data_IF_569136847209
#
_entry.id   IF_569136847209
#
_cell.length_a   1.000
_cell.length_b   1.000
_cell.length_c   1.000
_cell.angle_alpha   90.00
_cell.angle_beta   90.00
_cell.angle_gamma   90.00
#
_symmetry.space_group_name_H-M   'P 1'
#
loop_
_entity.id
_entity.type
_entity.pdbx_description
1 polymer ?
#
# COMPACT_ATOMS: atom_id res chain seq x y z
N UNK A 1 7.78 1.25 16.46
CA UNK A 1 8.54 -0.11 15.42
C UNK A 1 9.19 1.26 14.23
N UNK A 2 10.00 0.98 13.61
CA UNK A 2 10.65 1.60 12.02
C UNK A 2 10.01 0.72 11.19
N UNK A 3 8.68 1.41 10.37
CA UNK A 3 8.34 0.87 9.00
C UNK A 3 9.39 1.56 8.37
N UNK A 4 9.82 0.31 7.90
CA UNK A 4 11.21 0.76 7.13
C UNK A 4 11.16 0.95 5.35
N UNK A 5 9.76 0.13 5.32
CA UNK A 5 9.17 0.56 3.90
C UNK A 5 7.53 0.69 3.67
N UNK A 6 7.11 1.45 2.91
CA UNK A 6 5.60 1.79 2.86
C UNK A 6 5.31 1.39 1.30
N UNK A 7 4.64 0.42 0.93
CA UNK A 7 4.20 -0.07 -0.18
C UNK A 7 2.48 0.33 -0.65
N UNK A 8 2.33 1.17 -1.71
CA UNK A 8 1.36 1.77 -2.02
C UNK A 8 1.06 0.87 -3.49
N UNK A 9 -0.36 0.41 -3.64
CA UNK A 9 -0.71 -0.28 -4.92
C UNK A 9 -1.86 -0.24 -4.86
N UNK A 10 -2.75 -0.67 -6.29
CA UNK A 10 -3.68 -1.14 -6.64
C UNK A 10 -4.09 -2.84 -6.83
N UNK A 11 -5.63 -3.30 -6.39
CA UNK A 11 -5.69 -3.98 -6.85
C UNK A 11 -7.26 -4.78 -6.42
N UNK A 12 -7.86 -5.75 -7.29
CA UNK A 12 -8.91 -6.10 -7.35
C UNK A 12 -9.21 -7.15 -6.40
N UNK A 13 -8.30 -7.67 -5.34
CA UNK A 13 -8.53 -9.08 -5.03
C UNK A 13 -7.32 -8.30 -3.52
N UNK A 14 -7.87 -8.12 -2.54
CA UNK A 14 -6.98 -7.73 -1.54
C UNK A 14 -6.26 -9.22 -0.87
N UNK A 15 -7.03 -9.64 -0.52
CA UNK A 15 -6.26 -11.24 0.20
C UNK A 15 -5.62 -11.82 -0.69
N UNK A 16 -5.53 -12.18 -1.88
CA UNK A 16 -4.46 -12.52 -2.56
C UNK A 16 -3.91 -11.42 -2.99
N UNK A 17 -3.53 -10.17 -2.78
CA UNK A 17 -2.21 -9.74 -2.73
C UNK A 17 -1.40 -9.27 -1.74
N UNK A 18 -2.09 -9.24 -0.11
CA UNK A 18 -1.33 -9.65 0.50
C UNK A 18 -0.76 -10.68 0.40
N UNK A 19 -1.65 -11.93 0.47
CA UNK A 19 -0.42 -13.40 0.20
C UNK A 19 0.59 -13.30 -0.69
N UNK A 20 0.16 -12.58 -1.96
CA UNK A 20 1.29 -13.02 -2.75
C UNK A 20 2.44 -11.94 -2.49
N UNK A 21 2.40 -10.93 -1.98
CA UNK A 21 3.19 -9.87 -1.17
C UNK A 21 4.38 -11.02 -0.36
N UNK A 22 3.90 -11.77 0.72
CA UNK A 22 3.92 -12.35 1.84
C UNK A 22 4.77 -13.29 1.34
N UNK A 23 4.31 -13.88 0.00
CA UNK A 23 4.96 -15.01 -0.37
C UNK A 23 6.38 -14.87 -1.16
N UNK A 24 6.92 -13.56 -1.22
CA UNK A 24 8.01 -13.09 -2.28
C UNK A 24 8.63 -13.23 -3.53
N UNK A 25 6.78 -14.06 -3.99
CA UNK A 25 7.05 -13.57 -5.50
C UNK A 25 7.02 -12.27 -6.27
N UNK A 26 7.15 -10.91 -5.84
CA UNK A 26 7.51 -10.13 -6.58
C UNK A 26 9.35 -9.77 -6.15
N UNK A 27 9.79 -9.43 -6.86
CA UNK A 27 11.00 -8.88 -7.17
C UNK A 27 11.23 -7.83 -5.85
N UNK A 28 10.57 -6.77 -5.89
CA UNK A 28 10.99 -5.72 -5.07
C UNK A 28 10.55 -6.18 -3.33
N UNK A 29 8.80 -6.72 -3.16
CA UNK A 29 8.45 -7.16 -2.17
C UNK A 29 9.02 -7.92 -1.45
N UNK A 30 9.22 -8.58 -1.93
CA UNK A 30 10.25 -9.83 -1.42
C UNK A 30 11.75 -9.97 -0.39
N UNK A 31 11.96 -8.27 -0.71
CA UNK A 31 13.45 -7.91 0.89
C UNK A 31 12.84 -7.41 1.12
N UNK A 32 11.84 -7.37 1.49
CA UNK A 32 11.14 -6.02 2.64
C UNK A 32 9.94 -7.42 3.93
N UNK A 33 10.20 -8.41 3.11
CA UNK A 33 9.20 -9.62 4.03
C UNK A 33 9.04 -9.32 5.48
N UNK A 34 8.03 -9.34 6.19
CA UNK A 34 6.57 -9.62 6.42
C UNK A 34 6.27 -8.26 5.82
N UNK A 35 5.12 -8.08 4.80
CA UNK A 35 4.13 -6.91 4.71
C UNK A 35 3.66 -7.38 5.32
N UNK A 36 2.88 -6.06 6.17
CA UNK A 36 1.46 -5.81 6.93
C UNK A 36 0.59 -5.15 6.20
N UNK A 37 -0.89 -5.63 6.25
CA UNK A 37 -2.02 -4.54 5.85
C UNK A 37 -2.30 -3.37 6.81
N UNK A 38 -1.41 -2.11 6.59
CA UNK A 38 -1.97 -0.83 7.54
C UNK A 38 -3.11 -0.29 7.17
N UNK A 39 -3.52 -0.21 5.67
CA UNK A 39 -4.92 0.62 5.34
C UNK A 39 -4.79 0.03 3.93
N UNK A 40 -6.18 0.16 3.46
CA UNK A 40 -6.60 0.03 1.98
C UNK A 40 -8.27 0.99 1.87
N UNK A 41 -8.02 1.40 0.83
CA UNK A 41 -9.93 2.13 0.70
C UNK A 41 -10.15 1.52 -0.27
N UNK A 42 -11.37 1.43 -1.00
CA UNK A 42 -12.63 0.86 -1.68
C UNK A 42 -12.91 1.63 -2.67
N UNK A 43 -13.07 1.17 -3.78
CA UNK A 43 -14.10 2.01 -4.62
C UNK A 43 -14.26 1.18 -5.90
N UNK A 44 -15.88 1.53 -6.33
CA UNK A 44 -17.08 1.06 -6.99
C UNK A 44 -16.30 1.32 -8.74
N UNK A 45 -15.64 2.40 -8.75
CA UNK A 45 -14.88 3.16 -10.18
C UNK A 45 -13.31 2.25 -10.04
N UNK A 46 -12.98 1.15 -11.03
CA UNK A 46 -11.74 1.19 -11.16
C UNK A 46 -10.83 2.25 -11.60
N UNK A 47 -11.36 3.77 -12.41
CA UNK A 47 -10.57 4.35 -13.08
C UNK A 47 -10.55 5.81 -11.49
N UNK A 48 -11.27 5.66 -10.71
CA UNK A 48 -11.15 6.52 -9.48
C UNK A 48 -9.90 5.86 -8.03
N UNK A 49 -9.92 4.43 -8.39
CA UNK A 49 -9.20 3.31 -7.59
C UNK A 49 -7.64 3.95 -8.00
N UNK A 50 -7.71 3.87 -9.18
CA UNK A 50 -6.19 3.89 -9.86
C UNK A 50 -5.79 5.43 -9.98
N UNK A 51 -6.66 6.62 -10.19
CA UNK A 51 -6.37 7.55 -10.37
C UNK A 51 -5.74 8.19 -8.70
N UNK A 52 -6.74 7.45 -7.63
CA UNK A 52 -6.24 7.81 -6.36
C UNK A 52 -4.93 6.80 -6.03
N UNK A 53 -4.29 5.84 -6.47
CA UNK A 53 -3.30 5.18 -6.67
C UNK A 53 -1.98 5.77 -7.04
N UNK A 54 -2.18 6.34 -7.91
CA UNK A 54 -1.80 7.47 -8.76
C UNK A 54 -1.09 8.58 -7.85
N UNK A 55 -2.04 9.36 -7.18
CA UNK A 55 -2.11 10.41 -6.34
C UNK A 55 -1.01 10.53 -4.91
N UNK A 56 -1.53 8.98 -4.51
CA UNK A 56 -0.81 8.44 -3.24
C UNK A 56 0.45 7.99 -3.52
N UNK A 57 1.11 7.60 -4.72
CA UNK A 57 2.54 7.66 -4.75
C UNK A 57 3.21 8.50 -5.67
N UNK A 58 2.52 9.65 -5.57
CA UNK A 58 3.34 11.23 -5.75
C UNK A 58 3.94 11.81 -4.62
N UNK A 59 4.77 12.81 -4.48
CA UNK A 59 5.04 13.67 -3.41
C UNK A 59 4.07 13.87 -2.03
N UNK A 60 3.48 14.69 -2.91
CA UNK A 60 2.06 14.97 -1.82
C UNK A 60 1.36 14.05 -1.34
N UNK A 61 0.92 13.21 -2.06
CA UNK A 61 0.03 11.68 -1.92
C UNK A 61 0.71 11.29 -0.70
N UNK A 62 2.01 10.92 -0.61
CA UNK A 62 3.12 10.47 0.11
C UNK A 62 2.97 11.12 1.58
N UNK A 63 2.58 12.38 1.20
CA UNK A 63 2.62 13.38 3.00
C UNK A 63 1.50 13.12 3.04
N UNK A 64 0.57 13.17 2.31
CA UNK A 64 -1.18 12.93 3.14
C UNK A 64 -1.10 11.81 3.46
N UNK A 65 -1.20 10.73 3.31
CA UNK A 65 -1.28 9.31 3.38
C UNK A 65 -0.13 9.04 5.02
N UNK A 66 1.04 9.48 5.01
CA UNK A 66 1.37 9.59 6.49
C UNK A 66 1.09 10.13 7.44
N UNK A 67 0.29 11.58 6.96
CA UNK A 67 -0.50 12.48 8.00
C UNK A 67 -1.35 11.37 8.42
N UNK A 68 -2.45 10.90 7.67
CA UNK A 68 -3.53 10.11 7.88
C UNK A 68 -2.72 8.98 8.98
N UNK A 69 -2.11 8.50 8.27
CA UNK A 69 -1.72 6.69 9.11
C UNK A 69 -0.79 7.27 10.46
N UNK A 70 -0.29 8.35 10.67
CA UNK A 70 0.37 8.99 11.86
C UNK A 70 0.57 8.13 13.03
N UNK A 71 -0.51 7.87 13.62
CA UNK A 71 -0.48 6.96 14.70
C UNK A 71 -0.55 5.30 14.70
N UNK A 72 -0.49 4.79 13.34
CA UNK A 72 -0.46 3.59 12.99
C UNK A 72 0.90 3.22 12.64
N UNK A 73 1.38 4.37 11.57
CA UNK A 73 3.00 4.10 11.50
C UNK A 73 3.57 4.31 12.84
N UNK A 74 3.65 4.49 13.85
CA UNK A 74 4.31 4.81 14.99
C UNK A 74 5.23 3.76 15.50
#
# INVERSE_FOLDING_TARGET
>A
MVFGKIYIGFTKDLEKRVEHHNLGLDNYTKKYLPWELIFYEAYLSEKDARKREIFLKSGRGRQVIKEQLKFSLK
#
